data_IF_385666536485
#
_entry.id   IF_385666536485
#
_cell.length_a   1.000
_cell.length_b   1.000
_cell.length_c   1.000
_cell.angle_alpha   90.00
_cell.angle_beta   90.00
_cell.angle_gamma   90.00
#
_symmetry.space_group_name_H-M   'P 1'
#
loop_
_entity.id
_entity.type
_entity.pdbx_description
1 polymer ?
#
# COMPACT_ATOMS: atom_id res chain seq x y z
N UNK A 1 17.97 0.73 -21.79
CA UNK A 1 17.05 -0.37 -21.86
C UNK A 1 17.46 -1.18 -22.96
N UNK A 2 17.09 -2.12 -23.29
CA UNK A 2 16.75 -3.04 -24.77
C UNK A 2 16.08 -2.34 -26.00
N UNK A 3 16.94 -2.23 -26.67
CA UNK A 3 16.56 -1.50 -27.99
C UNK A 3 15.13 -1.80 -28.53
N UNK A 4 14.75 -3.37 -28.18
CA UNK A 4 13.00 -3.83 -28.47
C UNK A 4 12.46 -3.21 -27.61
N UNK A 5 12.87 -2.71 -26.23
CA UNK A 5 11.42 -2.31 -25.46
C UNK A 5 10.63 -1.01 -25.78
N UNK A 6 9.52 -0.93 -26.17
CA UNK A 6 8.49 -0.33 -26.18
C UNK A 6 7.67 0.13 -25.69
N UNK A 7 7.60 0.06 -24.55
CA UNK A 7 6.88 0.44 -22.66
C UNK A 7 7.13 1.64 -22.02
N UNK A 8 8.18 2.79 -23.35
CA UNK A 8 8.84 3.84 -22.81
C UNK A 8 9.48 3.91 -21.11
N UNK A 9 10.00 5.62 -20.71
CA UNK A 9 10.85 5.86 -19.69
C UNK A 9 10.17 6.81 -19.16
N UNK A 10 9.74 6.63 -17.66
CA UNK A 10 9.41 7.54 -16.84
C UNK A 10 10.54 8.00 -16.28
N UNK A 11 10.71 9.16 -15.75
CA UNK A 11 11.95 9.94 -15.03
C UNK A 11 11.52 11.22 -14.47
N UNK A 12 11.88 11.39 -13.09
CA UNK A 12 11.78 11.99 -12.32
C UNK A 12 12.70 12.74 -11.27
N UNK A 13 13.01 13.62 -10.63
CA UNK A 13 13.77 14.67 -10.05
C UNK A 13 13.81 14.44 -8.42
N UNK A 14 14.66 13.82 -7.68
CA UNK A 14 14.44 14.06 -5.97
C UNK A 14 15.65 13.84 -5.49
N UNK A 15 15.98 14.39 -4.41
CA UNK A 15 17.13 14.48 -3.43
C UNK A 15 17.04 13.16 -2.62
N UNK A 16 18.20 12.57 -2.94
CA UNK A 16 18.44 10.92 -2.47
C UNK A 16 19.39 11.01 -1.61
N UNK A 17 20.35 11.42 -1.96
CA UNK A 17 21.34 11.35 -1.23
C UNK A 17 22.00 12.41 -0.21
N UNK A 18 20.90 13.38 0.12
CA UNK A 18 21.47 14.25 1.08
C UNK A 18 22.29 15.54 0.57
N UNK A 19 22.79 15.16 -0.76
CA UNK A 19 23.94 16.54 -1.56
C UNK A 19 23.25 17.75 -2.04
N UNK A 20 22.29 18.27 -1.36
CA UNK A 20 21.06 19.51 -2.06
C UNK A 20 21.27 19.53 -3.34
N UNK A 21 21.17 18.65 -4.23
CA UNK A 21 20.96 18.94 -5.34
C UNK A 21 19.91 17.43 -6.10
N UNK A 22 19.13 17.63 -6.71
CA UNK A 22 18.30 16.69 -7.09
C UNK A 22 18.79 15.16 -7.71
N UNK A 23 18.79 13.71 -7.52
CA UNK A 23 19.05 13.15 -7.86
C UNK A 23 18.11 12.71 -9.40
N UNK A 24 18.81 11.99 -10.38
CA UNK A 24 17.81 11.75 -11.79
C UNK A 24 17.07 10.31 -11.47
N UNK A 25 16.19 9.83 -11.62
CA UNK A 25 15.76 8.61 -11.60
C UNK A 25 14.98 8.09 -12.66
N UNK A 26 15.20 6.89 -13.40
CA UNK A 26 15.22 6.72 -14.66
C UNK A 26 14.35 5.21 -14.65
N UNK A 27 13.41 5.03 -14.65
CA UNK A 27 12.44 4.19 -14.55
C UNK A 27 11.47 3.51 -16.13
N UNK A 28 11.86 2.25 -16.37
CA UNK A 28 11.28 1.55 -17.37
C UNK A 28 9.35 1.21 -16.74
N UNK A 29 8.85 2.00 -17.79
CA UNK A 29 7.46 2.07 -18.11
C UNK A 29 7.02 1.27 -18.72
N UNK A 30 5.44 0.81 -18.93
CA UNK A 30 4.63 -0.55 -18.46
C UNK A 30 4.99 -1.35 -19.82
N UNK A 31 4.81 -2.88 -19.37
CA UNK A 31 5.08 -3.74 -20.16
C UNK A 31 6.16 -4.60 -20.32
N UNK A 32 6.89 -4.17 -19.17
CA UNK A 32 8.28 -5.52 -18.48
C UNK A 32 8.61 -5.45 -17.31
N UNK A 33 9.94 -6.08 -16.57
CA UNK A 33 10.32 -6.33 -15.40
C UNK A 33 10.29 -5.05 -14.84
N UNK A 34 9.77 -4.21 -13.63
CA UNK A 34 9.83 -3.04 -13.27
C UNK A 34 11.14 -2.87 -12.84
N UNK A 35 11.99 -2.10 -13.51
CA UNK A 35 13.74 -1.08 -13.04
C UNK A 35 13.61 -0.27 -13.31
N UNK A 36 14.36 0.61 -11.93
CA UNK A 36 14.83 1.70 -12.11
C UNK A 36 16.72 1.92 -11.97
N UNK A 37 16.96 2.78 -12.40
CA UNK A 37 18.45 3.86 -11.96
C UNK A 37 18.03 5.09 -11.68
N UNK A 38 19.16 5.41 -10.71
CA UNK A 38 18.99 6.22 -9.98
C UNK A 38 20.60 7.19 -10.08
N UNK A 39 20.34 8.10 -10.62
CA UNK A 39 21.85 8.84 -10.75
C UNK A 39 22.07 9.99 -10.14
N UNK A 40 23.01 10.53 -9.32
CA UNK A 40 23.26 11.03 -8.28
C UNK A 40 23.15 12.54 -9.53
N UNK A 41 22.36 13.65 -9.07
CA UNK A 41 22.89 14.59 -9.65
C UNK A 41 23.85 15.42 -9.73
N UNK A 42 25.02 15.60 -8.79
CA UNK A 42 26.05 16.09 -9.03
C UNK A 42 27.11 15.50 -9.45
N UNK A 43 27.35 13.97 -9.67
CA UNK A 43 28.13 13.33 -10.39
C UNK A 43 28.00 12.63 -11.29
N UNK A 44 26.74 12.30 -11.77
CA UNK A 44 26.04 11.28 -12.63
C UNK A 44 26.64 10.34 -12.40
N UNK A 45 26.61 9.63 -11.25
CA UNK A 45 27.14 8.15 -11.52
C UNK A 45 25.67 7.67 -10.70
N UNK A 46 25.74 6.19 -10.72
CA UNK A 46 24.80 5.30 -11.22
C UNK A 46 24.92 5.37 -8.88
N UNK A 47 24.00 5.38 -8.39
CA UNK A 47 23.37 5.31 -6.64
C UNK A 47 22.84 4.43 -6.71
N UNK A 48 22.10 3.87 -7.47
CA UNK A 48 21.29 2.90 -7.42
C UNK A 48 20.08 2.41 -8.45
N UNK A 49 20.55 0.57 -8.98
CA UNK A 49 20.24 0.47 -9.91
C UNK A 49 19.54 -0.99 -9.31
N UNK A 50 18.45 -1.34 -9.57
CA UNK A 50 17.60 -2.51 -8.86
C UNK A 50 15.66 -2.62 -9.85
N UNK A 51 15.67 -3.64 -9.41
CA UNK A 51 13.89 -3.74 -9.39
C UNK A 51 12.83 -2.37 -8.55
N UNK A 52 12.40 -1.90 -9.01
CA UNK A 52 11.39 -0.81 -8.25
C UNK A 52 10.19 -0.44 -9.09
N UNK A 53 9.11 0.31 -8.09
CA UNK A 53 7.60 0.22 -8.83
C UNK A 53 7.72 1.81 -9.35
N UNK A 54 7.60 2.10 -10.43
CA UNK A 54 7.36 3.28 -10.85
C UNK A 54 5.76 3.45 -11.49
N UNK A 55 4.63 4.20 -10.57
CA UNK A 55 3.42 4.34 -11.18
C UNK A 55 3.32 5.34 -11.85
N UNK A 56 2.36 5.52 -12.57
CA UNK A 56 2.29 6.74 -13.42
C UNK A 56 2.27 7.83 -12.68
N UNK A 57 2.13 7.94 -11.11
CA UNK A 57 2.18 9.21 -10.21
C UNK A 57 3.52 9.58 -10.30
N UNK A 58 3.68 10.95 -10.60
CA UNK A 58 5.32 11.89 -10.57
C UNK A 58 5.66 11.69 -8.72
N UNK A 59 6.45 11.05 -8.95
CA UNK A 59 7.09 10.83 -7.46
C UNK A 59 7.98 12.40 -7.28
N UNK A 60 7.47 13.42 -6.33
CA UNK A 60 8.20 14.04 -5.44
C UNK A 60 7.87 14.10 -4.01
N UNK A 61 9.02 14.06 -4.01
CA UNK A 61 9.12 13.74 -2.28
C UNK A 61 10.15 14.20 -1.54
N UNK A 62 10.89 14.74 -0.52
CA UNK A 62 11.50 14.06 0.28
C UNK A 62 12.07 13.01 0.55
N UNK A 63 13.40 12.44 0.87
CA UNK A 63 13.58 11.37 1.38
C UNK A 63 14.78 11.43 2.03
N UNK A 64 14.44 10.44 3.56
CA UNK A 64 15.22 10.65 4.54
C UNK A 64 16.57 9.61 4.10
N UNK A 65 17.89 9.62 4.63
CA UNK A 65 19.49 9.89 4.55
C UNK A 65 19.04 7.91 5.02
N UNK A 66 18.69 7.21 5.01
CA UNK A 66 18.82 5.61 5.18
C UNK A 66 18.78 4.73 3.83
N UNK A 67 18.75 5.50 2.59
CA UNK A 67 18.37 4.71 1.59
C UNK A 67 17.41 3.91 1.27
N UNK A 68 16.83 3.67 1.69
CA UNK A 68 15.58 2.58 1.57
C UNK A 68 14.26 3.40 0.65
N UNK A 69 14.46 2.68 -0.01
CA UNK A 69 13.33 2.85 -1.56
C UNK A 69 11.96 2.67 -0.28
N UNK A 70 11.01 3.86 -0.06
CA UNK A 70 9.87 3.57 0.15
C UNK A 70 8.86 2.50 -1.11
N UNK A 71 8.85 1.19 -0.94
CA UNK A 71 7.20 0.48 -0.63
C UNK A 71 7.26 0.20 0.33
N UNK A 72 6.27 1.47 0.43
CA UNK A 72 5.09 0.92 1.82
C UNK A 72 3.97 0.70 0.65
N UNK A 73 3.94 -0.56 0.27
CA UNK A 73 3.64 -1.57 -0.82
C UNK A 73 3.11 -2.96 -0.23
N UNK A 74 1.79 -2.73 -0.15
CA UNK A 74 1.92 -4.41 0.41
C UNK A 74 1.61 -5.32 -0.84
N UNK A 75 2.06 -6.36 -0.62
CA UNK A 75 2.44 -7.66 -1.71
C UNK A 75 1.99 -8.96 -1.61
N UNK A 76 1.59 -9.36 -2.72
CA UNK A 76 0.88 -11.07 -2.88
C UNK A 76 2.62 -11.95 -2.13
N UNK A 77 1.83 -12.55 -1.31
CA UNK A 77 2.62 -14.13 -1.12
C UNK A 77 3.65 -14.12 -2.13
N UNK A 78 4.98 -15.16 -1.88
CA UNK A 78 5.06 -15.46 -3.20
C UNK A 78 5.38 -16.88 -3.39
N UNK A 79 4.56 -17.43 -2.87
CA UNK A 79 3.63 -19.12 -3.13
C UNK A 79 2.78 -19.38 -3.27
N UNK A 80 1.83 -18.29 -4.24
CA UNK A 80 0.53 -18.01 -4.71
C UNK A 80 0.17 -19.01 -5.96
N UNK A 81 -0.06 -19.67 -6.25
CA UNK A 81 -0.72 -20.21 -7.70
C UNK A 81 -1.67 -19.33 -8.06
N UNK A 82 -1.27 -18.91 -8.94
CA UNK A 82 -2.04 -18.21 -10.28
C UNK A 82 -3.24 -19.07 -10.74
N UNK A 83 -4.61 -18.16 -10.75
CA UNK A 83 -5.34 -19.49 -11.34
C UNK A 83 -5.68 -19.14 -13.00
N UNK A 84 -6.25 -20.39 -14.01
CA UNK A 84 -5.67 -20.68 -14.57
C UNK A 84 -6.35 -19.83 -15.88
N UNK A 85 -7.45 -19.17 -15.28
CA UNK A 85 -8.03 -17.66 -16.10
C UNK A 85 -7.64 -16.36 -14.99
N UNK A 86 -7.38 -15.58 -15.89
CA UNK A 86 -7.03 -14.09 -15.20
C UNK A 86 -8.65 -13.57 -14.79
N UNK A 87 -8.81 -13.58 -13.50
CA UNK A 87 -9.90 -12.41 -12.49
C UNK A 87 -10.06 -11.58 -13.24
N UNK A 88 -11.61 -10.85 -13.92
CA UNK A 88 -12.11 -9.60 -13.85
C UNK A 88 -11.71 -8.72 -12.91
N UNK A 89 -10.54 -7.41 -13.64
CA UNK A 89 -10.13 -6.37 -12.75
C UNK A 89 -11.77 -5.87 -12.10
N UNK A 90 -11.16 -5.46 -10.51
CA UNK A 90 -12.56 -4.45 -9.44
C UNK A 90 -12.38 -3.32 -10.25
N UNK A 91 -13.67 -2.63 -10.10
CA UNK A 91 -13.43 -1.30 -10.25
C UNK A 91 -13.48 -0.19 -8.94
N UNK A 92 -13.59 1.20 -9.08
CA UNK A 92 -13.54 1.90 -8.01
C UNK A 92 -15.09 1.81 -7.17
N UNK A 93 -15.62 1.60 -7.54
CA UNK A 93 -17.36 1.86 -7.36
C UNK A 93 -17.62 0.14 -6.75
N UNK A 94 -16.61 -0.63 -6.80
CA UNK A 94 -16.60 -1.95 -6.07
C UNK A 94 -15.67 -1.43 -5.04
N UNK A 95 -15.02 -0.86 -5.21
CA UNK A 95 -14.12 -1.21 -3.70
C UNK A 95 -14.86 -0.06 -2.86
N UNK A 96 -15.14 1.15 -3.22
CA UNK A 96 -15.55 2.41 -2.70
C UNK A 96 -16.06 1.38 -1.27
N UNK A 97 -17.28 0.59 -1.27
CA UNK A 97 -17.91 0.41 -0.10
C UNK A 97 -17.04 -0.44 1.23
N UNK A 98 -15.68 -0.83 0.69
CA UNK A 98 -15.19 -1.52 1.43
C UNK A 98 -14.25 -0.77 2.08
N UNK A 99 -13.74 0.39 1.26
CA UNK A 99 -13.12 1.73 1.78
C UNK A 99 -14.03 2.46 2.87
N UNK A 100 -14.96 2.30 2.67
CA UNK A 100 -16.39 3.23 3.88
C UNK A 100 -15.90 2.25 5.06
N UNK A 101 -15.91 0.92 4.84
CA UNK A 101 -16.24 0.10 5.78
C UNK A 101 -14.81 -0.20 6.74
N UNK A 102 -13.31 0.08 6.05
CA UNK A 102 -12.12 -0.21 6.30
C UNK A 102 -12.16 1.40 7.66
N UNK A 103 -12.56 2.23 7.43
CA UNK A 103 -13.03 3.51 8.15
C UNK A 103 -13.95 3.42 9.60
N UNK A 104 -15.01 2.59 9.21
CA UNK A 104 -15.72 2.52 10.41
C UNK A 104 -14.83 0.91 11.10
N UNK A 105 -14.30 0.38 10.51
CA UNK A 105 -13.04 -0.87 11.46
C UNK A 105 -12.26 -0.08 12.21
N UNK A 106 -12.07 1.05 11.68
CA UNK A 106 -10.81 2.08 12.38
C UNK A 106 -11.77 2.80 13.49
N UNK A 107 -12.66 3.13 13.52
CA UNK A 107 -13.26 4.03 14.35
C UNK A 107 -13.55 2.96 15.58
N UNK A 108 -13.69 1.89 15.47
CA UNK A 108 -14.01 0.69 16.59
C UNK A 108 -13.22 0.31 16.77
N UNK A 109 -11.70 0.24 16.48
CA UNK A 109 -10.74 -0.05 17.21
C UNK A 109 -10.08 1.19 17.97
N UNK A 110 -10.50 2.07 18.26
CA UNK A 110 -10.08 3.65 18.87
C UNK A 110 -9.64 4.93 17.90
N UNK A 111 -9.40 4.96 17.11
CA UNK A 111 -9.28 5.84 16.07
C UNK A 111 -10.03 6.85 15.88
N UNK A 112 -9.89 8.55 16.43
CA UNK A 112 -10.53 9.67 16.64
C UNK A 112 -11.55 10.08 15.28
N UNK A 113 -12.65 10.35 15.79
CA UNK A 113 -12.99 11.13 14.41
C UNK A 113 -13.02 11.77 13.44
N UNK A 114 -11.76 12.74 13.98
CA UNK A 114 -10.86 13.78 13.38
C UNK A 114 -10.23 12.82 12.13
N UNK A 115 -9.42 12.38 13.03
CA UNK A 115 -8.95 11.11 11.93
C UNK A 115 -9.39 10.72 10.81
N UNK A 116 -10.36 10.25 11.37
CA UNK A 116 -11.12 9.14 10.21
C UNK A 116 -11.63 10.07 9.08
N UNK A 117 -12.01 12.09 9.58
CA UNK A 117 -12.77 12.70 8.50
C UNK A 117 -11.25 13.08 7.31
N UNK A 118 -10.19 13.33 8.01
CA UNK A 118 -8.85 13.19 7.49
C UNK A 118 -8.43 12.22 6.19
N UNK A 119 -8.71 10.77 6.72
CA UNK A 119 -8.75 9.40 5.76
C UNK A 119 -9.74 9.45 5.13
N UNK A 120 -10.93 9.72 5.37
CA UNK A 120 -12.26 10.09 4.09
C UNK A 120 -12.07 11.40 2.97
N UNK A 121 -11.19 11.83 3.17
CA UNK A 121 -10.83 12.76 2.05
C UNK A 121 -9.47 12.38 1.49
N UNK A 122 -9.13 11.27 1.45
CA UNK A 122 -7.99 10.99 0.83
C UNK A 122 -8.59 10.49 -0.50
N UNK A 123 -7.26 10.56 -1.55
CA UNK A 123 -7.77 10.20 -2.86
C UNK A 123 -7.34 8.76 -2.96
N UNK A 124 -8.71 7.98 -3.40
CA UNK A 124 -8.84 6.79 -3.21
C UNK A 124 -9.23 6.35 -4.65
N UNK A 125 -7.78 5.14 -5.26
CA UNK A 125 -8.05 4.84 -6.73
C UNK A 125 -7.76 3.12 -6.94
N UNK A 126 -8.02 2.90 -8.31
CA UNK A 126 -8.11 1.33 -8.22
C UNK A 126 -7.52 1.83 -9.56
N UNK A 127 -6.07 1.09 -9.95
CA UNK A 127 -5.38 0.96 -11.24
C UNK A 127 -4.71 -0.67 -11.05
N UNK A 128 -3.89 -0.56 -12.66
CA UNK A 128 -3.27 -1.61 -12.57
C UNK A 128 -1.75 -1.20 -12.27
N UNK A 129 -1.47 -1.94 -11.16
CA UNK A 129 -0.21 -1.44 -10.05
C UNK A 129 0.88 -2.73 -10.96
N UNK A 130 0.60 -3.89 -11.33
CA UNK A 130 1.28 -5.03 -12.08
C UNK A 130 2.66 -5.57 -11.08
N UNK A 131 3.12 -6.74 -11.62
CA UNK A 131 3.80 -7.44 -10.30
C UNK A 131 3.16 -8.00 -9.55
N UNK A 132 3.57 -8.00 -8.37
CA UNK A 132 3.32 -8.78 -7.07
C UNK A 132 2.59 -7.49 -5.92
N UNK A 133 2.20 -6.57 -6.70
CA UNK A 133 1.77 -5.29 -5.39
C UNK A 133 0.08 -5.37 -5.38
N UNK A 134 -0.02 -5.19 -3.79
CA UNK A 134 -1.57 -4.90 -4.32
C UNK A 134 -2.52 -3.50 -3.53
N UNK A 135 -1.39 -2.85 -3.08
CA UNK A 135 -1.51 -1.61 -2.84
C UNK A 135 -0.69 -0.75 -1.97
N UNK A 136 -1.12 0.73 -2.52
CA UNK A 136 0.13 1.86 -2.52
C UNK A 136 -0.44 3.05 -1.59
N UNK A 137 0.30 3.47 -0.64
CA UNK A 137 -0.10 4.87 -0.06
C UNK A 137 1.23 5.47 -0.39
N UNK A 138 0.37 6.76 -0.87
CA UNK A 138 1.65 7.82 -1.02
C UNK A 138 1.00 9.54 -0.72
N UNK A 139 1.56 10.05 0.15
CA UNK A 139 0.63 11.53 0.38
C UNK A 139 -0.61 11.50 0.88
N UNK A 140 -1.32 12.01 0.26
CA UNK A 140 -2.49 11.94 -0.16
C UNK A 140 -3.56 10.79 -1.25
N UNK A 141 -2.78 9.90 -1.04
CA UNK A 141 -3.23 8.99 -2.35
C UNK A 141 -2.95 7.65 -1.82
N UNK A 142 -4.37 6.75 -1.80
CA UNK A 142 -4.21 5.40 -2.08
C UNK A 142 -4.65 4.44 -3.26
N UNK A 143 -3.92 3.87 -3.69
CA UNK A 143 -4.22 3.19 -4.75
C UNK A 143 -4.15 1.51 -4.41
N UNK A 144 -4.78 1.17 -4.92
CA UNK A 144 -5.45 -0.27 -5.06
C UNK A 144 -5.04 -1.19 -6.46
N UNK A 145 -4.13 -2.02 -6.28
CA UNK A 145 -4.21 -2.91 -7.93
C UNK A 145 -5.76 -3.37 -8.35
N UNK A 146 -5.76 -3.55 -9.30
CA UNK A 146 -7.35 -3.75 -10.52
C UNK A 146 -7.71 -5.19 -10.22
N UNK A 147 -6.63 -6.08 -10.00
CA UNK A 147 -6.59 -7.51 -10.44
C UNK A 147 -6.19 -8.66 -9.19
N UNK A 148 -4.96 -8.05 -8.18
CA UNK A 148 -4.80 -8.33 -6.82
C UNK A 148 -3.37 -9.34 -7.56
N UNK A 149 -2.78 -9.05 -8.24
CA UNK A 149 -1.46 -9.34 -8.60
C UNK A 149 -2.29 -10.63 -9.83
N UNK A 150 -3.03 -10.50 -10.25
CA UNK A 150 -3.55 -12.08 -11.01
C UNK A 150 -4.40 -12.73 -10.55
N UNK A 151 -4.36 -12.94 -9.52
CA UNK A 151 -5.23 -13.65 -8.13
C UNK A 151 -6.57 -13.44 -8.28
N UNK A 152 -6.89 -12.12 -8.27
CA UNK A 152 -8.32 -11.72 -7.84
C UNK A 152 -8.71 -11.32 -6.26
N UNK A 153 -9.35 -10.19 -6.31
CA UNK A 153 -10.21 -9.51 -4.72
C UNK A 153 -11.07 -10.62 -4.65
N UNK A 154 -11.39 -10.89 -3.25
CA UNK A 154 -12.35 -11.01 -2.59
C UNK A 154 -13.21 -10.27 -2.51
N UNK A 155 -14.00 -9.58 -2.82
CA UNK A 155 -15.47 -8.23 -2.54
C UNK A 155 -16.25 -8.91 -1.61
N UNK A 156 -16.22 -8.50 -0.59
CA UNK A 156 -17.03 -9.09 0.93
C UNK A 156 -18.04 -8.05 0.37
N UNK A 157 -19.48 -8.59 0.09
CA UNK A 157 -20.74 -7.80 0.30
C UNK A 157 -21.60 -7.55 1.52
N UNK A 158 -20.44 -8.29 3.01
CA UNK A 158 -21.10 -8.01 4.10
C UNK A 158 -20.02 -7.70 4.90
N UNK A 159 -18.88 -6.86 4.57
CA UNK A 159 -17.77 -5.94 5.35
C UNK A 159 -17.78 -6.08 6.69
N UNK A 160 -19.15 -5.96 7.26
CA UNK A 160 -18.97 -5.33 8.60
C UNK A 160 -19.38 -6.68 9.87
N UNK A 161 -19.83 -7.63 9.20
CA UNK A 161 -20.28 -8.86 9.50
C UNK A 161 -19.38 -10.11 9.32
N UNK A 162 -18.41 -10.62 8.69
CA UNK A 162 -17.44 -11.09 8.69
C UNK A 162 -17.24 -12.59 8.83
N UNK A 163 -18.87 -12.73 8.11
CA UNK A 163 -19.01 -14.58 8.26
C UNK A 163 -18.40 -15.28 7.26
N UNK A 164 -17.35 -14.89 6.80
CA UNK A 164 -16.48 -15.31 5.58
C UNK A 164 -14.98 -15.94 5.98
N UNK A 165 -14.87 -15.43 7.31
CA UNK A 165 -13.69 -16.32 8.33
C UNK A 165 -14.09 -16.50 9.47
N UNK A 166 -12.92 -17.33 10.03
CA UNK A 166 -12.62 -17.89 11.48
C UNK A 166 -12.17 -16.53 12.13
N UNK A 167 -12.82 -16.82 13.60
CA UNK A 167 -11.47 -16.03 14.66
C UNK A 167 -10.74 -16.03 14.33
N UNK A 168 -9.69 -16.48 13.78
CA UNK A 168 -8.49 -16.46 13.60
C UNK A 168 -7.73 -15.63 12.19
N UNK A 169 -9.17 -15.26 11.29
CA UNK A 169 -9.22 -13.75 9.85
C UNK A 169 -9.03 -15.31 8.79
N UNK A 170 -8.75 -16.70 9.26
CA UNK A 170 -8.92 -17.51 7.79
C UNK A 170 -9.86 -17.57 7.26
N UNK A 171 -10.09 -17.69 6.02
CA UNK A 171 -11.37 -18.03 5.32
C UNK A 171 -12.29 -19.44 5.13
N UNK A 172 -13.42 -19.28 5.33
CA UNK A 172 -14.17 -20.48 5.75
C UNK A 172 -14.95 -20.81 4.35
N UNK A 173 -14.90 -19.91 3.77
CA UNK A 173 -16.08 -20.20 2.72
C UNK A 173 -14.84 -19.94 0.73
N UNK A 174 -15.68 -20.97 0.22
CA UNK A 174 -14.72 -21.11 -0.56
C UNK A 174 -14.31 -20.14 -1.55
N UNK A 175 -15.30 -19.00 -1.82
CA UNK A 175 -14.65 -18.13 -2.83
C UNK A 175 -13.43 -16.77 -1.95
N UNK A 176 -13.29 -16.79 -0.67
CA UNK A 176 -12.96 -16.36 0.00
C UNK A 176 -11.45 -16.98 0.51
N UNK A 177 -11.19 -18.12 0.25
CA UNK A 177 -10.17 -19.05 0.54
C UNK A 177 -9.16 -18.87 -0.54
N UNK A 178 -9.63 -18.83 -1.87
CA UNK A 178 -8.57 -18.87 -2.84
C UNK A 178 -8.03 -17.20 -3.53
N UNK A 179 -8.61 -16.45 -2.88
CA UNK A 179 -8.71 -14.50 -3.44
C UNK A 179 -7.90 -14.18 -2.29
N UNK A 180 -7.79 -12.88 -2.58
CA UNK A 180 -6.81 -11.40 -1.43
C UNK A 180 -8.12 -11.08 -1.30
N UNK A 181 -8.23 -10.96 0.33
CA UNK A 181 -8.83 -9.92 0.89
C UNK A 181 -8.76 -8.16 0.65
N UNK A 182 -9.69 -7.67 -0.06
CA UNK A 182 -9.86 -6.75 -0.69
C UNK A 182 -10.15 -5.35 0.83
N UNK A 183 -10.76 -5.37 1.81
CA UNK A 183 -10.80 -5.12 2.85
C UNK A 183 -9.58 -4.93 3.89
N UNK A 184 -8.96 -6.13 3.83
CA UNK A 184 -7.73 -5.85 4.21
C UNK A 184 -6.27 -5.27 3.60
N UNK A 185 -6.28 -5.65 2.87
CA UNK A 185 -5.58 -4.83 1.95
C UNK A 185 -5.46 -3.11 1.26
N UNK A 186 -6.70 -2.56 1.55
CA UNK A 186 -7.47 -0.90 1.92
C UNK A 186 -7.23 -0.88 3.68
N UNK A 187 -7.12 -1.49 4.53
CA UNK A 187 -6.78 -1.43 5.75
C UNK A 187 -5.46 -1.32 6.02
N UNK A 188 -4.40 -1.98 5.47
CA UNK A 188 -3.22 -1.49 5.36
C UNK A 188 -2.34 0.11 4.59
N UNK A 189 -2.97 0.17 3.98
CA UNK A 189 -2.68 1.05 2.91
C UNK A 189 -3.11 2.54 3.71
N UNK A 190 -4.49 2.47 4.75
CA UNK A 190 -4.64 3.45 6.15
C UNK A 190 -3.89 3.55 6.92
N UNK A 191 -2.98 2.41 7.17
CA UNK A 191 -2.28 2.03 8.13
C UNK A 191 -1.11 2.60 7.81
N UNK A 192 -0.26 2.29 6.45
CA UNK A 192 0.59 3.72 6.53
C UNK A 192 0.23 4.73 6.38
N UNK A 193 -1.20 5.50 5.87
CA UNK A 193 -1.04 6.91 6.25
C UNK A 193 -1.58 7.22 7.44
N UNK A 194 -1.93 6.52 8.41
CA UNK A 194 -1.46 6.76 9.44
C UNK A 194 -0.19 6.69 10.47
N UNK A 195 1.02 6.75 9.50
CA UNK A 195 2.44 6.89 9.84
C UNK A 195 2.93 5.41 10.34
N UNK A 196 1.90 3.97 10.30
CA UNK A 196 2.49 2.71 10.55
C UNK A 196 3.27 2.19 9.37
N UNK A 197 4.43 1.81 10.02
CA UNK A 197 5.82 1.18 9.18
C UNK A 197 5.28 -0.36 8.52
N UNK A 198 5.58 -1.26 7.69
CA UNK A 198 5.86 -2.49 7.39
C UNK A 198 6.47 -3.35 8.34
N UNK A 199 5.86 -3.97 8.79
CA UNK A 199 6.23 -4.98 9.60
C UNK A 199 7.08 -6.07 9.12
N UNK A 200 7.49 -6.73 9.81
CA UNK A 200 8.38 -7.99 8.99
C UNK A 200 7.57 -9.24 8.98
N UNK A 201 7.26 -9.79 8.14
CA UNK A 201 6.58 -10.91 7.73
C UNK A 201 6.98 -12.23 7.97
N UNK A 202 8.45 -12.09 8.65
CA UNK A 202 8.81 -13.56 9.16
C UNK A 202 8.49 -13.45 10.98
N UNK A 203 8.49 -12.12 11.11
CA UNK A 203 8.31 -11.87 12.77
C UNK A 203 6.46 -11.72 13.21
N UNK A 204 5.85 -11.14 12.46
CA UNK A 204 4.35 -10.85 12.53
C UNK A 204 3.60 -10.99 11.34
N UNK A 205 3.55 -12.13 11.13
CA UNK A 205 3.23 -12.67 9.90
C UNK A 205 1.64 -12.44 9.78
N UNK A 206 0.74 -12.42 10.39
CA UNK A 206 -1.03 -12.34 10.48
C UNK A 206 -1.14 -10.67 10.95
N UNK A 207 -0.16 -10.23 10.88
CA UNK A 207 -0.89 -8.62 11.34
C UNK A 207 -1.04 -7.35 10.16
N UNK A 208 -2.40 -6.73 10.52
CA UNK A 208 -2.26 -5.74 9.64
C UNK A 208 -1.11 -5.16 8.61
N UNK A 209 -0.52 -4.83 9.30
CA UNK A 209 0.94 -4.39 8.77
C UNK A 209 1.70 -5.36 8.06
N UNK A 210 1.87 -6.55 8.21
CA UNK A 210 3.09 -7.23 7.75
C UNK A 210 3.39 -6.96 5.99
N UNK A 211 4.03 -6.74 5.37
CA UNK A 211 4.27 -6.66 4.03
C UNK A 211 3.98 -7.60 3.19
N UNK A 212 3.42 -9.02 3.31
CA UNK A 212 2.67 -9.16 2.64
C UNK A 212 1.43 -10.21 2.80
N UNK A 213 0.62 -10.19 2.16
CA UNK A 213 -0.77 -10.86 2.11
C UNK A 213 -1.29 -12.13 1.12
N UNK A 214 -1.57 -13.65 2.24
CA UNK A 214 -1.89 -14.55 1.21
C UNK A 214 -3.27 -14.96 1.32
N UNK A 215 -3.52 -15.14 0.27
CA UNK A 215 -5.41 -15.06 -0.15
C UNK A 215 -5.99 -16.04 0.84
N UNK A 216 -7.25 -15.77 0.89
CA UNK A 216 -7.62 -16.10 2.22
C UNK A 216 -7.40 -15.55 3.41
N UNK A 217 -6.64 -14.48 3.99
CA UNK A 217 -6.44 -14.19 4.78
C UNK A 217 -7.40 -12.64 4.97
N UNK A 218 -7.71 -12.58 5.70
CA UNK A 218 -8.38 -11.46 6.82
C UNK A 218 -7.61 -10.80 7.44
N UNK A 219 -7.17 -9.70 7.41
CA UNK A 219 -6.11 -8.81 9.33
C UNK A 219 -7.36 -7.64 9.49
N UNK A 220 -7.44 -7.54 10.33
CA UNK A 220 -8.48 -6.38 11.07
C UNK A 220 -7.23 -5.45 12.04
N UNK A 221 -7.40 -4.16 11.86
CA UNK A 221 -6.87 -3.26 13.00
C UNK A 221 -6.98 -3.54 14.52
N UNK A 222 -5.81 -3.62 15.55
CA UNK A 222 -6.92 -3.89 16.82
C UNK A 222 -6.20 -2.61 17.88
N UNK A 223 -7.01 -2.72 18.43
CA UNK A 223 -6.97 -1.36 19.86
C UNK A 223 -5.23 -1.31 20.04
N UNK A 224 -4.27 -2.55 20.31
CA UNK A 224 -3.10 -2.32 20.84
C UNK A 224 -2.73 -1.50 19.66
N UNK A 225 -2.91 -1.99 18.04
CA UNK A 225 -1.91 -1.25 17.02
C UNK A 225 -2.30 0.61 17.10
N UNK A 226 -3.26 0.60 17.11
CA UNK A 226 -3.93 1.74 17.44
C UNK A 226 -3.03 3.11 19.01
N UNK A 227 -3.08 1.97 19.71
CA UNK A 227 -2.73 2.59 20.93
C UNK A 227 -1.01 3.12 20.86
N UNK A 228 -0.30 1.71 20.44
CA UNK A 228 1.32 1.98 20.46
C UNK A 228 1.50 3.50 18.95
N UNK A 229 0.58 3.56 18.19
CA UNK A 229 0.80 4.49 17.67
C UNK A 229 0.27 5.79 18.04
N UNK A 230 -0.74 5.79 19.02
CA UNK A 230 -1.00 7.18 19.65
C UNK A 230 -0.05 7.75 21.22
N UNK A 231 0.51 6.70 21.55
CA UNK A 231 1.24 6.60 23.05
C UNK A 231 2.80 6.78 23.22
N UNK A 232 3.45 6.47 21.95
CA UNK A 232 4.48 7.32 21.30
C UNK A 232 4.60 9.13 21.26
N UNK A 233 5.26 9.62 22.01
CA UNK A 233 5.60 10.94 22.55
C UNK A 233 5.80 11.17 20.92
N UNK A 234 4.74 12.55 20.46
CA UNK A 234 5.36 13.58 19.71
C UNK A 234 3.45 13.93 19.25
N UNK A 235 3.26 13.64 18.72
CA UNK A 235 1.27 13.78 18.35
C UNK A 235 0.28 14.12 19.38
N UNK A 236 0.66 13.51 20.58
CA UNK A 236 0.11 14.05 21.86
C UNK A 236 -0.17 16.10 21.60
N UNK A 237 1.13 16.48 21.60
CA UNK A 237 1.00 17.84 21.34
C UNK A 237 0.01 18.67 20.40
N UNK A 238 0.08 17.75 19.05
CA UNK A 238 -0.97 18.20 18.08
C UNK A 238 -2.08 18.31 18.10
N UNK A 239 -2.52 17.17 18.80
CA UNK A 239 -4.03 16.53 19.09
C UNK A 239 -5.07 17.29 20.00
N UNK A 240 -4.23 18.65 21.26
CA UNK A 240 -4.20 19.34 22.11
C UNK A 240 -4.54 21.15 22.11
N UNK A 241 -4.15 21.05 20.80
CA UNK A 241 -4.07 23.05 20.33
C UNK A 241 -5.38 23.32 20.29
N UNK A 242 -6.08 23.72 21.26
CA UNK A 242 -7.32 24.60 20.36
C UNK A 242 -6.34 25.59 19.00
N UNK A 243 -7.10 25.59 17.91
CA UNK A 243 -6.96 26.30 17.18
C UNK A 243 -7.09 28.33 17.64
N UNK A 244 -6.16 28.38 18.18
CA UNK A 244 -5.77 30.10 18.75
C UNK A 244 -5.49 30.61 17.14
N UNK A 245 -6.79 31.16 16.50
CA UNK A 245 -7.20 32.94 15.82
C UNK A 245 -8.49 32.74 15.83
#
# INVERSE_FOLDING_TARGET
>A
YPVNFTGGVRVAAAYINSDSIADLIVARGPGGISDAIVFNGTTSTVIYQGQTFVSPLVIVGSFPSSGKFFSEALRLSNDVDLPTESPAPITIETAQPLFDAALVRLEEVGVSQEIIEELSLLNFQVTDLGGNTLGLAQGNTIVIDDDAAGVGYFVDPTPYENEEYDGNGLAILNDATSRVDLLTVILHELGHHLGLEDLDPATHPHELMAGYLTPGERRLPTQQAVETLFSGDELFDRLLAPSLF
#
